data_IF_121858139524
#
_entry.id   IF_121858139524
#
_cell.length_a   1.000
_cell.length_b   1.000
_cell.length_c   1.000
_cell.angle_alpha   90.00
_cell.angle_beta   90.00
_cell.angle_gamma   90.00
#
_symmetry.space_group_name_H-M   'P 1'
#
loop_
_entity.id
_entity.type
_entity.pdbx_description
1 polymer ?
#
# COMPACT_ATOMS: atom_id res chain seq x y z
N UNK A 1 5.91 18.22 -21.28
CA UNK A 1 7.02 18.33 -21.34
C UNK A 1 7.50 17.36 -20.72
N UNK A 2 8.44 16.80 -21.57
CA UNK A 2 9.36 15.44 -21.07
C UNK A 2 11.26 15.88 -20.43
N UNK A 3 11.53 16.30 -18.84
CA UNK A 3 12.21 16.58 -18.60
C UNK A 3 12.92 15.81 -17.21
N UNK A 4 14.29 16.23 -16.83
CA UNK A 4 14.80 15.28 -15.54
C UNK A 4 15.40 16.11 -14.40
N UNK A 5 15.16 17.28 -14.64
CA UNK A 5 15.72 18.66 -14.43
C UNK A 5 14.67 18.74 -12.75
N UNK A 6 13.28 18.07 -12.66
CA UNK A 6 12.34 17.74 -11.77
C UNK A 6 12.83 16.64 -10.35
N UNK A 7 13.76 15.83 -10.89
CA UNK A 7 14.21 14.80 -10.53
C UNK A 7 14.75 15.12 -9.02
N UNK A 8 15.59 16.50 -8.86
CA UNK A 8 16.25 16.74 -8.07
C UNK A 8 15.47 17.41 -6.70
N UNK A 9 14.74 18.34 -7.27
CA UNK A 9 13.35 18.95 -6.59
C UNK A 9 12.29 18.01 -5.77
N UNK A 10 12.32 17.24 -6.58
CA UNK A 10 11.22 15.77 -5.89
C UNK A 10 11.85 14.74 -4.50
N UNK A 11 13.03 14.31 -5.02
CA UNK A 11 14.02 13.82 -4.33
C UNK A 11 14.22 14.99 -3.24
N UNK A 12 14.45 16.20 -3.05
CA UNK A 12 14.34 17.47 -1.92
C UNK A 12 13.29 17.24 -1.12
N UNK A 13 12.16 17.12 -1.77
CA UNK A 13 10.71 17.46 -1.38
C UNK A 13 11.04 16.12 -0.24
N UNK A 14 10.97 14.87 -1.13
CA UNK A 14 10.80 13.92 -0.30
C UNK A 14 11.88 13.58 1.03
N UNK A 15 13.16 13.94 0.76
CA UNK A 15 13.89 14.29 1.80
C UNK A 15 13.53 14.73 3.02
N UNK A 16 12.89 15.99 2.78
CA UNK A 16 11.89 16.38 3.99
C UNK A 16 11.26 16.21 4.62
N UNK A 17 10.66 15.00 4.07
CA UNK A 17 9.18 14.02 4.87
C UNK A 17 10.30 13.23 5.80
N UNK A 18 11.45 12.44 5.12
CA UNK A 18 12.09 11.57 5.80
C UNK A 18 13.48 11.43 4.73
N UNK A 19 14.56 11.82 5.42
CA UNK A 19 15.49 11.45 4.86
C UNK A 19 16.54 10.03 4.74
N UNK A 20 15.16 9.43 4.82
CA UNK A 20 15.49 7.83 4.57
C UNK A 20 15.19 7.31 3.12
N UNK A 21 14.29 8.20 2.81
CA UNK A 21 13.39 8.13 1.45
C UNK A 21 14.11 8.76 0.45
N UNK A 22 14.55 7.91 -1.10
CA UNK A 22 14.64 8.46 -2.13
C UNK A 22 13.93 7.95 -3.09
N UNK A 23 14.09 8.87 -4.36
CA UNK A 23 13.11 8.25 -5.59
C UNK A 23 13.68 8.20 -6.50
N UNK A 24 13.99 7.18 -7.19
CA UNK A 24 14.95 7.00 -8.49
C UNK A 24 13.95 6.72 -9.51
N UNK A 25 14.14 7.23 -10.79
CA UNK A 25 13.04 7.91 -11.64
C UNK A 25 13.86 8.06 -13.41
N UNK A 26 13.33 7.65 -14.26
CA UNK A 26 13.74 7.91 -15.50
C UNK A 26 12.88 9.33 -16.28
N UNK A 27 12.16 9.64 -16.38
CA UNK A 27 11.40 10.79 -16.82
C UNK A 27 10.46 10.90 -16.20
N UNK A 28 10.11 12.13 -16.13
CA UNK A 28 9.05 12.97 -15.56
C UNK A 28 8.46 13.44 -16.37
N UNK A 29 7.38 14.03 -16.65
CA UNK A 29 5.79 14.53 -17.52
C UNK A 29 5.68 15.68 -17.06
N UNK A 30 5.29 16.85 -17.23
CA UNK A 30 4.70 17.44 -16.98
C UNK A 30 3.45 17.96 -18.14
N UNK A 31 2.36 17.70 -17.43
CA UNK A 31 1.45 18.23 -18.25
C UNK A 31 0.55 19.46 -17.33
N UNK A 32 0.08 20.64 -18.27
CA UNK A 32 -0.39 22.04 -17.65
C UNK A 32 -1.74 21.59 -18.13
N UNK A 33 -2.40 21.90 -17.26
CA UNK A 33 -4.04 22.05 -17.45
C UNK A 33 -4.64 23.73 -17.05
N UNK A 34 -4.70 24.26 -18.08
CA UNK A 34 -5.17 25.58 -17.99
C UNK A 34 -6.84 25.89 -17.72
N UNK A 35 -7.72 24.95 -17.89
CA UNK A 35 -9.07 24.81 -17.89
C UNK A 35 -9.46 24.71 -16.43
N UNK A 36 -8.50 24.02 -15.95
CA UNK A 36 -8.52 23.41 -14.57
C UNK A 36 -7.85 24.05 -13.33
N UNK A 37 -7.31 25.00 -14.40
CA UNK A 37 -5.94 25.67 -12.81
C UNK A 37 -4.77 24.66 -12.14
N UNK A 38 -4.24 23.55 -13.32
CA UNK A 38 -3.73 22.52 -12.86
C UNK A 38 -2.48 22.10 -12.86
N UNK A 39 -1.71 21.49 -12.63
CA UNK A 39 -0.26 21.08 -12.99
C UNK A 39 -0.28 19.37 -12.95
N UNK A 40 -0.34 18.90 -13.62
CA UNK A 40 -0.03 16.83 -13.35
C UNK A 40 1.19 17.04 -13.45
N UNK A 41 2.39 16.07 -12.43
CA UNK A 41 3.40 15.37 -12.46
C UNK A 41 3.57 13.98 -12.94
N UNK A 42 3.79 13.60 -14.09
CA UNK A 42 3.34 12.13 -14.13
C UNK A 42 5.23 11.70 -13.84
N UNK A 43 5.29 10.35 -13.52
CA UNK A 43 6.37 9.77 -13.07
C UNK A 43 6.23 8.07 -13.66
N UNK A 44 6.57 7.78 -14.25
CA UNK A 44 6.39 6.49 -15.15
C UNK A 44 7.91 5.39 -14.45
N UNK A 45 7.38 4.28 -14.02
CA UNK A 45 8.28 3.27 -13.32
C UNK A 45 8.93 3.76 -12.43
N UNK A 46 8.88 4.57 -11.54
CA UNK A 46 9.47 4.75 -10.48
C UNK A 46 10.32 3.80 -9.61
N UNK A 47 11.17 4.05 -8.88
CA UNK A 47 11.63 2.99 -7.36
C UNK A 47 11.22 3.73 -6.16
N UNK A 48 10.68 3.43 -5.22
CA UNK A 48 11.21 4.18 -3.97
C UNK A 48 11.84 3.52 -3.33
N UNK A 49 13.21 4.32 -2.68
CA UNK A 49 14.22 3.59 -1.67
C UNK A 49 13.94 3.91 -0.36
N UNK A 50 14.50 2.73 0.61
CA UNK A 50 14.88 3.39 2.01
C UNK A 50 15.55 2.63 2.37
N UNK A 51 17.32 3.19 2.46
CA UNK A 51 18.54 2.30 2.74
C UNK A 51 18.70 1.35 1.07
N UNK A 52 18.80 0.26 1.44
CA UNK A 52 19.32 -0.67 0.42
C UNK A 52 17.91 -1.26 0.20
N UNK A 53 16.37 -1.18 0.41
CA UNK A 53 15.15 -1.93 -0.06
C UNK A 53 14.31 -1.12 -0.71
N UNK A 54 13.68 -1.53 -1.85
CA UNK A 54 13.03 -0.80 -2.82
C UNK A 54 11.69 -1.22 -3.14
N UNK A 55 10.92 -0.34 -3.16
CA UNK A 55 9.71 -0.99 -4.31
C UNK A 55 9.09 -0.52 -5.58
N UNK A 56 9.25 -1.16 -6.52
CA UNK A 56 9.28 -0.85 -7.95
C UNK A 56 7.37 -0.58 -7.62
N UNK A 57 7.44 0.68 -8.64
CA UNK A 57 6.06 1.24 -9.14
C UNK A 57 6.07 1.34 -10.53
N UNK A 58 4.59 1.24 -10.56
CA UNK A 58 4.41 1.45 -11.94
C UNK A 58 4.09 3.00 -12.30
N UNK A 59 3.71 3.74 -11.55
CA UNK A 59 3.15 5.08 -11.72
C UNK A 59 3.53 5.86 -10.49
N UNK A 60 3.62 6.93 -10.71
CA UNK A 60 3.46 8.45 -9.54
C UNK A 60 3.02 9.52 -10.06
N UNK A 61 1.53 9.88 -10.06
CA UNK A 61 0.59 10.78 -9.89
C UNK A 61 0.42 12.08 -9.20
N UNK A 62 1.55 13.17 -9.65
CA UNK A 62 0.77 14.22 -8.38
C UNK A 62 0.02 15.27 -8.93
N UNK A 63 -0.68 16.23 -8.31
CA UNK A 63 -1.55 16.91 -8.86
C UNK A 63 -1.36 17.97 -8.30
N UNK A 64 -1.11 19.52 -8.78
CA UNK A 64 -1.02 21.10 -8.05
C UNK A 64 -2.10 21.82 -8.47
N UNK A 65 -2.06 22.55 -7.46
CA UNK A 65 -2.70 23.97 -8.35
C UNK A 65 -1.68 24.75 -8.92
N UNK A 66 -2.07 25.47 -9.97
CA UNK A 66 -1.35 26.03 -10.84
C UNK A 66 -0.73 27.23 -10.06
N UNK A 67 -2.41 28.07 -9.18
CA UNK A 67 -2.07 29.19 -8.78
C UNK A 67 -1.28 29.36 -7.65
N UNK A 68 -1.53 28.46 -6.73
CA UNK A 68 -0.62 27.99 -5.35
C UNK A 68 0.89 27.97 -5.68
N UNK A 69 1.04 27.12 -6.51
CA UNK A 69 2.80 26.96 -7.27
C UNK A 69 3.04 28.15 -7.43
N UNK A 70 2.15 29.45 -8.97
CA UNK A 70 3.44 30.51 -9.14
C UNK A 70 3.17 31.47 -7.55
N UNK A 71 2.31 31.01 -6.97
CA UNK A 71 2.55 32.19 -5.40
C UNK A 71 3.55 31.43 -4.99
N UNK A 72 4.21 30.59 -4.55
CA UNK A 72 5.10 29.50 -4.06
C UNK A 72 4.29 28.81 -2.87
N UNK A 73 3.11 28.62 -2.90
CA UNK A 73 2.68 28.51 -1.93
C UNK A 73 2.27 26.86 -2.09
N UNK A 74 1.85 26.09 -0.80
CA UNK A 74 1.82 24.82 -0.60
C UNK A 74 0.49 24.34 -1.76
N UNK A 75 1.27 23.85 -2.84
CA UNK A 75 0.56 23.58 -4.20
C UNK A 75 -0.52 22.37 -4.42
N UNK A 76 0.02 20.88 -3.72
CA UNK A 76 -0.37 19.75 -4.02
C UNK A 76 -1.95 19.50 -3.16
N UNK A 77 -2.62 19.05 -5.10
CA UNK A 77 -3.97 18.56 -4.29
C UNK A 77 -4.14 17.30 -3.95
N UNK A 78 -3.60 16.39 -4.50
CA UNK A 78 -3.43 14.48 -4.67
C UNK A 78 -2.31 14.06 -4.83
N UNK A 79 -2.11 13.04 -4.76
CA UNK A 79 -1.23 12.09 -5.00
C UNK A 79 -1.53 11.16 -5.06
N UNK A 80 -1.14 10.29 -6.18
CA UNK A 80 -1.87 8.88 -6.68
C UNK A 80 -0.62 8.12 -7.21
N UNK A 81 -0.53 6.74 -6.40
CA UNK A 81 0.78 5.79 -6.37
C UNK A 81 0.12 4.55 -6.69
N UNK A 82 0.74 4.37 -7.31
CA UNK A 82 0.57 2.81 -7.88
C UNK A 82 1.97 1.70 -8.27
N UNK A 83 1.67 0.88 -7.14
CA UNK A 83 2.78 -0.15 -7.20
C UNK A 83 2.08 -1.57 -8.46
N UNK A 84 3.33 -1.44 -9.01
CA UNK A 84 3.79 -3.21 -9.79
C UNK A 84 3.32 -3.82 -8.91
N UNK A 85 2.98 -4.75 -9.38
CA UNK A 85 3.24 -6.82 -8.35
C UNK A 85 4.21 -6.88 -8.04
N UNK A 86 4.75 -6.56 -6.31
CA UNK A 86 6.02 -6.92 -5.80
C UNK A 86 5.70 -8.05 -4.99
N UNK A 87 6.66 -8.58 -4.36
CA UNK A 87 6.86 -9.68 -3.65
C UNK A 87 6.47 -9.41 -2.06
N UNK A 88 5.55 -9.53 -1.40
CA UNK A 88 5.33 -9.35 -0.05
C UNK A 88 6.60 -9.12 0.80
N UNK A 89 7.54 -9.90 0.92
CA UNK A 89 8.70 -9.93 1.16
C UNK A 89 9.43 -8.96 1.15
N UNK A 90 9.36 -7.82 -0.03
CA UNK A 90 10.05 -6.92 -0.47
C UNK A 90 9.56 -5.70 0.14
N UNK A 91 7.89 -5.30 -0.14
CA UNK A 91 7.43 -4.62 0.70
C UNK A 91 7.61 -4.59 2.55
N UNK A 92 7.75 -5.66 2.99
CA UNK A 92 7.78 -6.02 4.48
C UNK A 92 9.09 -5.41 4.64
N UNK A 93 10.48 -5.42 4.34
CA UNK A 93 11.64 -5.00 4.26
C UNK A 93 11.85 -3.82 4.35
N UNK A 94 11.34 -3.09 3.36
CA UNK A 94 10.73 -1.80 3.01
C UNK A 94 10.31 -0.91 3.75
N UNK A 95 9.46 -1.23 4.45
CA UNK A 95 8.66 -1.09 5.29
C UNK A 95 9.66 -1.15 6.90
N UNK A 96 10.11 -2.29 7.07
CA UNK A 96 11.15 -2.31 8.44
C UNK A 96 12.19 -1.37 8.19
N UNK A 97 12.73 -1.19 6.71
CA UNK A 97 13.86 -0.70 6.63
C UNK A 97 13.33 1.25 6.97
N UNK A 98 12.22 1.73 6.46
CA UNK A 98 11.68 2.55 6.53
C UNK A 98 11.90 3.08 8.33
N UNK A 99 10.59 2.47 8.96
CA UNK A 99 10.29 2.37 10.48
C UNK A 99 10.33 1.11 10.65
N UNK A 100 11.38 0.50 11.69
CA UNK A 100 11.29 -0.87 12.07
C UNK A 100 10.05 -0.68 13.38
N UNK A 101 9.34 -1.44 13.77
CA UNK A 101 8.62 -1.59 14.79
C UNK A 101 8.57 -3.51 14.86
N UNK A 102 9.01 -4.15 16.27
CA UNK A 102 9.38 -5.42 16.82
C UNK A 102 8.07 -5.88 16.33
N UNK A 103 6.87 -5.19 17.17
CA UNK A 103 5.55 -6.20 16.70
C UNK A 103 4.71 -6.64 15.27
N UNK A 104 5.28 -5.80 14.53
CA UNK A 104 5.25 -5.78 12.65
C UNK A 104 5.98 -6.71 12.65
N UNK A 105 7.58 -6.79 12.83
CA UNK A 105 8.56 -7.54 12.52
C UNK A 105 8.65 -8.76 12.91
N UNK A 106 7.87 -8.94 13.73
CA UNK A 106 7.32 -10.58 14.10
C UNK A 106 6.08 -11.07 13.18
N UNK A 107 5.49 -10.55 12.62
CA UNK A 107 4.17 -10.84 11.77
C UNK A 107 4.79 -10.99 10.75
N UNK A 108 5.42 -10.00 10.04
CA UNK A 108 6.20 -9.86 8.90
C UNK A 108 6.96 -11.20 8.40
N UNK A 109 7.54 -11.73 9.11
CA UNK A 109 8.74 -12.97 9.26
C UNK A 109 7.71 -14.39 9.12
N UNK A 110 6.59 -14.17 9.65
CA UNK A 110 5.31 -15.39 9.56
C UNK A 110 4.87 -15.44 7.88
N UNK A 111 5.37 -13.88 7.26
CA UNK A 111 5.07 -14.20 5.79
C UNK A 111 6.47 -15.04 5.29
N UNK A 112 5.78 -16.21 4.38
CA UNK A 112 7.06 -17.02 3.73
C UNK A 112 6.65 -16.60 2.17
N UNK A 113 5.99 -16.02 1.40
CA UNK A 113 5.47 -15.74 -0.09
C UNK A 113 4.71 -14.85 -0.19
N UNK A 114 4.40 -14.60 -1.79
CA UNK A 114 3.08 -13.87 -1.92
C UNK A 114 3.39 -12.57 -2.65
N UNK A 115 2.74 -12.04 -3.68
CA UNK A 115 2.84 -11.18 -4.28
C UNK A 115 1.50 -10.03 -3.94
N UNK A 116 1.80 -8.74 -3.77
CA UNK A 116 1.59 -7.63 -3.34
C UNK A 116 1.25 -6.99 -4.91
N UNK A 117 -0.25 -6.26 -5.30
CA UNK A 117 -0.47 -4.60 -5.65
C UNK A 117 -1.18 -3.41 -5.41
N UNK A 118 -0.59 -2.54 -4.87
CA UNK A 118 -1.56 -1.59 -4.25
C UNK A 118 -2.07 -0.11 -5.15
N UNK A 119 -3.01 0.58 -5.31
CA UNK A 119 -3.00 1.90 -5.42
C UNK A 119 -3.42 2.75 -4.49
N UNK A 120 -2.23 3.95 -4.24
CA UNK A 120 -3.15 4.87 -3.14
C UNK A 120 -3.24 6.30 -3.63
N UNK A 121 -4.73 6.84 -3.26
CA UNK A 121 -4.85 7.83 -3.22
C UNK A 121 -4.60 8.87 -1.92
N UNK A 122 -3.37 10.01 -2.16
CA UNK A 122 -3.61 10.78 -0.99
C UNK A 122 -3.87 12.02 -1.23
N UNK A 123 -4.72 12.80 -0.62
CA UNK A 123 -5.52 13.95 -0.61
C UNK A 123 -4.75 14.58 0.83
N UNK A 124 -4.18 16.30 0.31
CA UNK A 124 -4.22 17.24 1.24
C UNK A 124 -4.98 18.08 1.06
N UNK A 125 -5.61 18.43 1.90
CA UNK A 125 -6.29 19.38 2.40
C UNK A 125 -6.15 21.38 2.10
N UNK A 126 -6.68 22.16 1.90
CA UNK A 126 -6.27 23.35 1.11
C UNK A 126 -6.03 24.48 1.73
N UNK A 127 -6.05 24.19 3.58
CA UNK A 127 -5.85 24.85 3.85
C UNK A 127 -4.31 24.88 4.55
N UNK A 128 -4.73 23.24 5.17
CA UNK A 128 -3.56 22.69 5.95
C UNK A 128 -3.06 21.63 5.28
N UNK A 129 -1.58 21.64 4.58
CA UNK A 129 -1.53 20.41 4.13
C UNK A 129 -0.79 19.17 4.53
N UNK A 130 0.07 19.74 6.02
CA UNK A 130 -0.08 18.15 7.02
C UNK A 130 -1.32 17.99 7.19
N UNK A 131 -2.39 18.16 7.10
CA UNK A 131 -3.65 17.16 7.06
C UNK A 131 -3.59 16.88 6.08
N UNK A 132 -4.02 14.96 5.66
CA UNK A 132 -4.05 14.70 4.70
C UNK A 132 -5.22 13.47 4.94
N UNK A 133 -5.89 12.90 4.13
CA UNK A 133 -6.48 11.41 3.73
C UNK A 133 -6.05 10.68 3.09
N UNK A 134 -6.22 9.32 3.12
CA UNK A 134 -5.96 8.43 2.17
C UNK A 134 -6.82 7.43 2.49
N UNK A 135 -6.92 6.80 1.20
CA UNK A 135 -7.33 5.37 0.54
C UNK A 135 -6.67 4.37 -0.25
N UNK A 136 -6.56 3.38 -0.24
CA UNK A 136 -5.17 2.24 -0.23
C UNK A 136 -6.39 1.11 -0.89
N UNK A 137 -6.24 0.91 -2.11
CA UNK A 137 -6.77 -0.09 -2.74
C UNK A 137 -5.89 -1.23 -3.58
N UNK A 138 -6.18 -2.57 -3.82
CA UNK A 138 -5.17 -3.23 -3.96
C UNK A 138 -5.56 -5.09 -4.02
N UNK A 139 -4.54 -5.76 -4.14
CA UNK A 139 -4.82 -7.13 -4.10
C UNK A 139 -3.37 -7.89 -4.00
N UNK A 140 -4.02 -9.36 -3.09
CA UNK A 140 -2.75 -10.04 -2.52
C UNK A 140 -3.18 -11.42 -3.21
N UNK A 141 -1.63 -11.75 -4.26
CA UNK A 141 -2.46 -12.92 -4.78
C UNK A 141 -1.08 -14.36 -4.01
N UNK A 142 -1.70 -15.08 -3.67
CA UNK A 142 -0.71 -16.36 -3.94
C UNK A 142 0.17 -16.56 -2.24
N UNK A 143 -0.30 -15.87 -1.29
CA UNK A 143 0.14 -15.29 -0.16
C UNK A 143 0.55 -16.98 0.57
N UNK A 144 1.68 -17.22 1.97
CA UNK A 144 1.98 -18.11 2.43
C UNK A 144 2.34 -17.67 3.39
N UNK A 145 1.76 -17.86 4.64
CA UNK A 145 1.81 -17.56 6.21
C UNK A 145 2.42 -18.94 6.80
N UNK A 146 3.90 -18.38 7.67
CA UNK A 146 3.57 -19.92 8.67
C UNK A 146 2.92 -19.63 10.13
N UNK A 147 2.03 -20.23 10.57
CA UNK A 147 1.50 -20.36 11.45
C UNK A 147 2.53 -20.61 12.98
N UNK A 148 2.57 -20.17 14.09
CA UNK A 148 3.39 -20.40 15.02
C UNK A 148 3.18 -22.00 15.65
N UNK A 149 2.49 -22.61 14.94
CA UNK A 149 2.75 -23.91 15.31
C UNK A 149 2.86 -25.26 13.86
N UNK A 150 3.61 -24.35 13.20
CA UNK A 150 4.26 -25.53 12.12
C UNK A 150 3.60 -25.75 10.92
N UNK A 151 1.96 -25.02 11.26
CA UNK A 151 1.29 -24.99 10.19
C UNK A 151 1.39 -24.04 9.03
N UNK A 152 0.50 -24.34 8.23
CA UNK A 152 1.13 -23.00 7.03
C UNK A 152 -0.72 -22.91 6.38
N UNK A 153 -0.95 -21.59 6.37
CA UNK A 153 -2.35 -21.03 5.86
C UNK A 153 -1.42 -20.43 4.13
N UNK A 154 -1.92 -20.87 3.02
CA UNK A 154 -1.85 -21.29 2.09
C UNK A 154 -2.72 -20.21 0.65
N UNK A 155 -2.00 -20.64 -0.12
CA UNK A 155 -2.48 -19.83 -1.45
C UNK A 155 -3.80 -18.84 -1.04
N UNK A 156 -3.47 -17.55 -0.06
CA UNK A 156 -3.88 -16.46 0.05
C UNK A 156 -4.20 -15.48 -0.75
N UNK A 157 -5.49 -15.60 -1.00
CA UNK A 157 -6.07 -14.56 -2.21
C UNK A 157 -6.84 -13.63 -1.81
N UNK A 158 -6.78 -11.83 -2.20
CA UNK A 158 -8.01 -11.35 -1.18
C UNK A 158 -7.86 -10.20 -2.24
N UNK A 159 -8.80 -9.11 -2.64
CA UNK A 159 -8.74 -7.88 -3.09
C UNK A 159 -8.83 -7.09 -1.61
N UNK A 160 -8.09 -5.64 -1.04
CA UNK A 160 -8.50 -4.71 0.10
C UNK A 160 -8.56 -3.53 -0.16
N UNK A 161 -9.47 -2.95 0.74
CA UNK A 161 -9.78 -1.36 0.44
C UNK A 161 -9.98 -0.88 1.82
N UNK A 162 -8.74 0.17 2.04
CA UNK A 162 -8.37 0.90 3.25
C UNK A 162 -9.07 1.98 3.22
N UNK A 163 -9.56 2.83 4.08
CA UNK A 163 -9.93 4.28 4.05
C UNK A 163 -10.63 4.67 5.73
N UNK A 164 -9.72 5.64 6.04
CA UNK A 164 -10.28 6.27 7.51
C UNK A 164 -9.98 5.23 8.69
N UNK A 165 -8.99 4.29 8.46
CA UNK A 165 -9.09 3.34 9.56
C UNK A 165 -9.89 2.23 9.39
N UNK A 166 -10.59 2.05 8.20
CA UNK A 166 -11.67 1.23 7.70
C UNK A 166 -10.50 0.17 6.98
N UNK A 167 -10.89 -0.84 7.10
CA UNK A 167 -9.89 -1.95 6.51
C UNK A 167 -11.28 -3.25 5.64
N UNK A 168 -11.57 -3.11 4.55
CA UNK A 168 -12.56 -4.27 3.93
C UNK A 168 -11.33 -4.97 2.99
N UNK A 169 -11.81 -6.71 3.32
CA UNK A 169 -11.11 -7.74 2.29
C UNK A 169 -12.40 -8.24 1.64
N UNK A 170 -11.87 -8.53 0.48
CA UNK A 170 -13.16 -9.14 -0.63
C UNK A 170 -12.44 -10.09 -1.05
N UNK A 171 -13.46 -11.20 -1.47
CA UNK A 171 -13.04 -11.94 -2.53
C UNK A 171 -12.00 -12.86 -1.98
N UNK A 172 -11.88 -13.24 -0.59
CA UNK A 172 -10.60 -14.10 -0.15
C UNK A 172 -10.99 -15.42 -0.52
N UNK A 173 -9.73 -15.88 -0.44
CA UNK A 173 -9.83 -17.50 -0.42
C UNK A 173 -8.46 -17.88 -0.13
N UNK A 174 -8.41 -19.02 0.48
CA UNK A 174 -7.16 -19.23 1.75
C UNK A 174 -7.39 -20.98 1.87
N UNK A 175 -6.02 -21.49 2.07
CA UNK A 175 -5.73 -22.81 2.24
C UNK A 175 -5.65 -23.19 4.15
N UNK A 176 -6.40 -23.62 4.58
CA UNK A 176 -5.47 -24.48 6.18
C UNK A 176 -5.97 -25.64 5.95
N UNK A 177 -4.67 -26.31 6.29
CA UNK A 177 -4.72 -27.96 6.57
C UNK A 177 -5.18 -28.41 5.42
N UNK A 178 -4.69 -28.25 4.29
CA UNK A 178 -6.06 -28.97 3.07
C UNK A 178 -7.19 -28.45 3.04
N UNK A 179 -7.46 -27.57 3.58
CA UNK A 179 -8.94 -27.43 3.66
C UNK A 179 -9.20 -25.96 3.14
N UNK A 180 -9.95 -25.72 2.06
CA UNK A 180 -10.37 -24.70 1.28
C UNK A 180 -11.81 -23.55 2.40
N UNK A 181 -10.83 -22.17 2.13
CA UNK A 181 -12.00 -21.30 3.15
C UNK A 181 -12.30 -20.40 1.94
N UNK A 182 -13.20 -19.39 1.65
CA UNK A 182 -13.50 -18.62 1.44
C UNK A 182 -14.35 -17.83 1.73
N UNK A 183 -14.08 -16.08 1.92
CA UNK A 183 -15.25 -15.14 2.29
C UNK A 183 -15.54 -14.39 1.27
N UNK A 184 -16.62 -13.45 1.24
CA UNK A 184 -17.17 -12.62 0.07
C UNK A 184 -16.10 -11.51 0.89
N UNK A 185 -16.77 -11.34 1.96
CA UNK A 185 -15.63 -10.17 2.65
C UNK A 185 -15.82 -10.35 3.99
N UNK A 186 -14.95 -9.57 4.79
CA UNK A 186 -14.48 -9.65 5.72
C UNK A 186 -14.03 -7.81 6.08
N UNK A 187 -15.03 -7.40 7.08
CA UNK A 187 -14.49 -6.01 7.61
C UNK A 187 -13.95 -5.64 9.02
N UNK A 188 -12.74 -4.89 9.36
CA UNK A 188 -12.28 -4.73 10.76
C UNK A 188 -11.83 -2.87 10.55
N UNK A 189 -12.51 -2.93 11.31
CA UNK A 189 -12.81 -0.83 11.93
C UNK A 189 -12.29 -0.64 13.29
N UNK A 190 -11.87 0.52 13.34
CA UNK A 190 -11.37 0.56 14.79
C UNK A 190 -12.47 1.40 15.16
N UNK A 191 -12.83 0.92 16.97
CA UNK A 191 -14.12 1.28 17.71
C UNK A 191 -13.19 1.67 19.10
N UNK A 192 -12.83 3.25 19.51
CA UNK A 192 -12.31 3.35 20.07
C UNK A 192 -10.86 2.59 20.37
N UNK A 193 -10.34 2.08 20.97
CA UNK A 193 -9.55 1.40 21.98
C UNK A 193 -9.29 0.11 21.11
N UNK A 194 -10.74 -0.45 20.94
CA UNK A 194 -10.92 -2.04 20.21
C UNK A 194 -10.91 -2.13 18.32
N UNK A 195 -10.70 -3.14 18.09
CA UNK A 195 -10.77 -2.88 16.68
C UNK A 195 -12.08 -4.61 16.99
N UNK A 196 -13.25 -3.89 16.21
CA UNK A 196 -13.85 -4.76 15.56
C UNK A 196 -14.01 -5.53 13.76
N UNK A 197 -14.11 -6.81 14.31
CA UNK A 197 -14.11 -7.33 13.09
C UNK A 197 -15.54 -8.28 12.52
N UNK A 198 -15.72 -8.03 11.30
CA UNK A 198 -17.50 -8.38 10.64
C UNK A 198 -16.85 -9.43 9.64
N UNK A 199 -17.87 -10.48 9.68
CA UNK A 199 -17.65 -11.42 7.91
C UNK A 199 -17.68 -12.52 8.57
N UNK A 200 -17.75 -13.30 7.50
CA UNK A 200 -17.88 -15.09 7.48
C UNK A 200 -16.87 -15.24 7.28
N UNK A 201 -16.56 -16.69 7.25
CA UNK A 201 -15.67 -17.65 6.18
C UNK A 201 -16.65 -19.20 6.52
N UNK A 202 -16.47 -19.23 5.17
CA UNK A 202 -16.59 -20.08 4.85
C UNK A 202 -16.17 -22.12 3.94
N UNK A 203 -16.50 -22.95 4.66
CA UNK A 203 -15.65 -24.06 4.27
C UNK A 203 -16.58 -24.73 2.61
N UNK A 204 -16.21 -25.14 1.53
CA UNK A 204 -16.81 -25.26 0.02
C UNK A 204 -17.12 -26.95 0.33
N UNK A 205 -16.09 -27.64 0.74
CA UNK A 205 -16.27 -29.12 0.95
C UNK A 205 -15.24 -29.67 1.83
N UNK A 206 -14.92 -30.07 3.20
CA UNK A 206 -14.00 -30.84 3.45
C UNK A 206 -14.94 -31.56 4.91
N UNK A 207 -14.28 -32.29 5.61
CA UNK A 207 -14.99 -32.97 6.66
C UNK A 207 -13.57 -32.31 7.51
N UNK A 208 -13.96 -31.12 8.30
CA UNK A 208 -13.10 -30.87 9.24
C UNK A 208 -13.09 -32.10 10.60
N UNK A 209 -12.17 -32.38 10.53
CA UNK A 209 -11.41 -33.32 11.68
C UNK A 209 -11.89 -32.72 13.20
N UNK A 210 -12.16 -33.09 14.27
CA UNK A 210 -12.02 -32.14 15.39
C UNK A 210 -11.28 -31.61 15.75
N UNK A 211 -9.94 -32.34 15.54
CA UNK A 211 -8.66 -31.74 16.11
C UNK A 211 -7.97 -30.88 15.10
N UNK A 212 -8.31 -30.47 14.32
CA UNK A 212 -8.25 -29.32 12.86
C UNK A 212 -7.65 -28.14 13.51
N UNK A 213 -8.27 -27.92 14.82
CA UNK A 213 -8.31 -26.39 15.73
C UNK A 213 -7.80 -26.57 17.22
N UNK A 214 -7.22 -27.36 17.28
CA UNK A 214 -7.19 -27.86 18.60
C UNK A 214 -5.67 -28.07 19.12
N UNK A 215 -4.73 -27.33 17.94
CA UNK A 215 -3.24 -27.82 18.07
C UNK A 215 -2.55 -26.33 17.91
#
# INVERSE_FOLDING_TARGET
>A
IKTNKFNHLINDKLKGFDKKLSLKTNDIFLKLKLNNNSININIDNPKIYSGSEFIDLSKIDINLDLIKFIKNDNSIKNIQIISKENPIKTLTNFINSYKFNASRFVIFNQIESGNIQAKTNIYFDEENQNDFTYEVTGKVNNAKLNTLNETFVSNINFNFDIKNQIFNFDNINLRYDNIDFQSKKIRISKSGKNFEVKGDLSNKKGLIKPNTFSK
#
